data_IF_605478521061
#
_entry.id   IF_605478521061
#
_cell.length_a   1.000
_cell.length_b   1.000
_cell.length_c   1.000
_cell.angle_alpha   90.00
_cell.angle_beta   90.00
_cell.angle_gamma   90.00
#
_symmetry.space_group_name_H-M   'P 1'
#
loop_
_entity.id
_entity.type
_entity.pdbx_description
1 polymer ?
#
# COMPACT_ATOMS: atom_id res chain seq x y z
N UNK A 1 29.40 -27.76 -30.21
CA UNK A 1 29.30 -26.51 -28.95
C UNK A 1 30.87 -26.09 -28.83
N UNK A 2 30.96 -24.75 -29.40
CA UNK A 2 32.51 -24.24 -28.88
C UNK A 2 32.13 -23.26 -27.79
N UNK A 3 33.41 -23.81 -27.01
CA UNK A 3 33.38 -23.49 -25.63
C UNK A 3 34.86 -22.85 -25.54
N UNK A 4 35.11 -21.95 -24.40
CA UNK A 4 36.15 -21.36 -23.89
C UNK A 4 36.28 -21.82 -22.56
N UNK A 5 37.48 -22.62 -22.34
CA UNK A 5 37.34 -23.37 -20.79
C UNK A 5 38.63 -22.48 -19.85
N UNK A 6 38.12 -21.71 -18.96
CA UNK A 6 39.61 -21.05 -18.10
C UNK A 6 39.75 -21.92 -16.77
N UNK A 7 41.03 -21.87 -16.66
CA UNK A 7 41.25 -22.77 -15.39
C UNK A 7 41.34 -22.26 -14.26
N UNK A 8 40.93 -22.36 -13.30
CA UNK A 8 41.64 -21.25 -11.72
C UNK A 8 43.13 -21.83 -11.28
N UNK A 9 43.64 -20.82 -10.76
CA UNK A 9 45.03 -20.81 -10.58
C UNK A 9 45.19 -22.20 -9.82
N UNK A 10 44.16 -22.67 -8.55
CA UNK A 10 44.31 -23.57 -7.67
C UNK A 10 43.27 -24.85 -7.87
N UNK A 11 42.27 -24.70 -8.59
CA UNK A 11 41.36 -25.52 -8.39
C UNK A 11 40.18 -25.38 -9.20
N UNK A 12 39.18 -26.08 -10.23
CA UNK A 12 38.21 -25.63 -10.83
C UNK A 12 38.64 -25.15 -12.13
N UNK A 13 37.59 -25.09 -13.03
CA UNK A 13 37.26 -24.45 -14.29
C UNK A 13 35.84 -23.76 -14.64
N UNK A 14 35.90 -21.97 -15.32
CA UNK A 14 35.06 -21.59 -15.52
C UNK A 14 34.64 -22.01 -17.11
N UNK A 15 33.83 -22.32 -17.77
CA UNK A 15 33.37 -22.85 -19.12
C UNK A 15 32.77 -21.49 -19.62
N UNK A 16 32.84 -21.06 -20.79
CA UNK A 16 32.07 -20.01 -21.55
C UNK A 16 31.19 -20.93 -22.68
N UNK A 17 30.07 -21.05 -22.96
CA UNK A 17 29.39 -21.61 -23.85
C UNK A 17 28.33 -20.70 -24.74
N UNK A 18 28.19 -21.01 -26.16
CA UNK A 18 27.46 -20.40 -26.71
C UNK A 18 26.23 -21.14 -27.10
N UNK A 19 25.08 -20.99 -26.91
CA UNK A 19 23.87 -21.75 -27.31
C UNK A 19 24.10 -22.09 -28.79
N UNK A 20 23.33 -23.18 -29.57
CA UNK A 20 23.23 -23.86 -30.26
C UNK A 20 23.05 -22.46 -31.52
N UNK A 21 22.38 -21.75 -31.61
CA UNK A 21 21.94 -20.92 -32.61
C UNK A 21 22.51 -19.50 -31.23
N UNK A 22 23.40 -19.12 -31.63
CA UNK A 22 23.83 -18.00 -31.17
C UNK A 22 24.03 -16.14 -31.74
N UNK A 23 23.43 -16.59 -33.33
CA UNK A 23 23.22 -15.27 -33.60
C UNK A 23 25.22 -14.66 -33.99
N UNK A 24 24.71 -13.52 -34.65
CA UNK A 24 25.65 -12.34 -34.82
C UNK A 24 26.21 -11.66 -33.58
N UNK A 25 26.08 -12.08 -32.55
CA UNK A 25 26.35 -11.44 -30.82
C UNK A 25 27.60 -11.62 -30.49
N UNK A 26 28.06 -9.88 -30.11
CA UNK A 26 29.32 -9.83 -29.71
C UNK A 26 29.79 -9.28 -28.04
N UNK A 27 30.15 -10.17 -27.16
CA UNK A 27 30.65 -9.68 -25.95
C UNK A 27 31.91 -9.15 -26.26
N UNK A 28 31.87 -7.79 -25.13
CA UNK A 28 32.95 -7.31 -25.45
C UNK A 28 33.51 -7.06 -23.82
N UNK A 29 34.58 -7.92 -23.74
CA UNK A 29 35.13 -7.27 -22.37
C UNK A 29 35.88 -6.26 -22.38
N UNK A 30 35.77 -5.31 -21.43
CA UNK A 30 36.51 -3.87 -21.07
C UNK A 30 38.32 -4.28 -20.96
N UNK A 31 38.61 -3.35 -21.55
CA UNK A 31 40.26 -3.33 -21.63
C UNK A 31 40.74 -2.67 -20.04
N UNK A 32 40.23 -3.12 -18.90
CA UNK A 32 40.71 -2.49 -17.79
C UNK A 32 40.83 -3.91 -16.84
N UNK A 33 41.31 -4.05 -15.73
CA UNK A 33 41.95 -4.78 -14.94
C UNK A 33 40.73 -4.48 -13.72
N UNK A 34 40.05 -5.74 -13.48
CA UNK A 34 38.35 -5.56 -12.70
C UNK A 34 37.92 -7.35 -12.35
N UNK A 35 37.32 -7.91 -11.42
CA UNK A 35 36.63 -8.62 -11.31
C UNK A 35 35.68 -8.38 -12.16
N UNK A 36 34.91 -9.64 -13.28
CA UNK A 36 33.98 -9.47 -13.76
C UNK A 36 32.81 -9.85 -12.17
N UNK A 37 32.01 -9.60 -11.64
CA UNK A 37 30.88 -9.84 -11.27
C UNK A 37 30.22 -10.65 -11.67
N UNK A 38 29.78 -12.04 -11.83
CA UNK A 38 28.77 -12.87 -11.93
C UNK A 38 27.43 -12.43 -11.35
N UNK A 39 27.72 -11.99 -10.29
CA UNK A 39 26.27 -11.56 -9.64
C UNK A 39 25.78 -10.15 -10.17
N UNK A 40 26.40 -9.73 -11.37
CA UNK A 40 26.20 -8.34 -11.85
C UNK A 40 25.70 -8.62 -13.09
N UNK A 41 25.46 -9.76 -13.76
CA UNK A 41 24.36 -10.02 -14.62
C UNK A 41 22.86 -10.06 -13.89
N UNK A 42 22.60 -9.54 -12.52
CA UNK A 42 21.54 -9.42 -12.11
C UNK A 42 21.83 -7.96 -12.01
N UNK A 43 22.50 -7.06 -12.77
CA UNK A 43 21.87 -5.51 -12.64
C UNK A 43 20.91 -5.57 -13.32
N UNK A 44 20.37 -6.24 -14.37
CA UNK A 44 19.30 -6.10 -14.87
C UNK A 44 18.16 -6.38 -14.42
N UNK A 45 18.42 -7.47 -12.96
CA UNK A 45 17.05 -7.18 -12.16
C UNK A 45 17.65 -6.41 -10.73
N UNK A 46 18.01 -5.63 -10.53
CA UNK A 46 18.62 -4.76 -9.70
C UNK A 46 18.58 -3.60 -9.77
N UNK A 47 16.74 -3.08 -9.52
CA UNK A 47 17.08 -1.60 -9.73
C UNK A 47 17.07 -0.66 -8.78
N UNK A 48 18.41 -0.70 -8.53
CA UNK A 48 18.80 -0.02 -7.00
C UNK A 48 18.46 1.75 -6.70
N UNK A 49 17.50 1.70 -8.04
CA UNK A 49 17.30 3.12 -8.04
C UNK A 49 15.54 3.26 -8.57
N UNK A 50 15.05 2.06 -9.24
CA UNK A 50 13.21 2.53 -9.21
C UNK A 50 12.75 2.42 -7.64
N UNK A 51 11.79 3.40 -8.14
CA UNK A 51 10.32 3.67 -6.81
C UNK A 51 10.28 2.80 -7.31
N UNK A 52 9.67 2.11 -6.29
CA UNK A 52 8.74 0.73 -5.76
C UNK A 52 7.28 1.07 -6.58
N UNK A 53 6.68 0.11 -6.76
CA UNK A 53 4.63 0.06 -7.53
C UNK A 53 4.33 0.46 -6.14
N UNK A 54 4.57 -0.37 -5.18
CA UNK A 54 4.09 -0.49 -3.81
C UNK A 54 4.49 0.71 -2.75
N UNK A 55 3.28 1.83 -2.15
CA UNK A 55 3.64 2.61 -1.78
C UNK A 55 3.70 2.80 0.23
N UNK A 56 4.72 2.43 0.40
CA UNK A 56 4.74 2.18 2.31
C UNK A 56 5.11 0.93 2.79
N UNK A 57 5.50 0.07 1.53
CA UNK A 57 5.13 -1.55 1.60
C UNK A 57 5.79 -1.99 2.83
N UNK A 58 6.98 -1.10 3.51
CA UNK A 58 7.71 -0.89 4.66
C UNK A 58 6.92 -0.72 5.86
N UNK A 59 5.71 -0.52 5.58
CA UNK A 59 4.79 0.14 6.91
C UNK A 59 5.62 0.99 8.00
N UNK A 60 6.55 2.02 6.83
CA UNK A 60 7.36 3.15 7.84
C UNK A 60 6.27 4.08 7.96
N UNK A 61 5.76 4.70 7.51
CA UNK A 61 4.05 5.61 7.02
C UNK A 61 3.11 5.36 7.96
N UNK A 62 2.55 6.13 9.06
CA UNK A 62 1.50 5.72 9.76
C UNK A 62 0.74 6.88 10.40
N UNK A 63 0.46 7.96 9.45
CA UNK A 63 0.12 9.50 9.26
C UNK A 63 -1.62 9.46 10.86
N UNK A 64 -2.33 8.34 10.34
CA UNK A 64 -3.58 8.00 11.15
C UNK A 64 -2.96 7.49 12.31
N UNK A 65 -1.99 7.01 12.66
CA UNK A 65 -1.64 6.79 14.08
C UNK A 65 -0.82 5.34 14.18
N UNK A 66 -0.67 4.93 15.21
CA UNK A 66 -0.15 3.76 15.22
C UNK A 66 -0.44 2.29 16.32
N UNK A 67 -1.99 2.81 16.41
CA UNK A 67 -2.73 1.54 16.96
C UNK A 67 -3.73 1.73 17.16
N UNK A 68 -4.86 0.95 16.92
CA UNK A 68 -6.54 0.75 16.06
C UNK A 68 -6.77 -0.30 16.96
N UNK A 69 -7.38 -0.03 17.94
CA UNK A 69 -8.53 -1.30 18.73
C UNK A 69 -9.69 -0.96 18.32
N UNK A 70 -10.27 -2.33 18.81
CA UNK A 70 -11.53 -2.42 18.19
C UNK A 70 -11.99 -2.66 16.96
N UNK A 71 -11.49 -3.14 16.08
CA UNK A 71 -11.37 -3.07 14.65
C UNK A 71 -12.64 -3.84 14.54
N UNK A 72 -13.92 -4.20 13.84
CA UNK A 72 -14.71 -5.06 13.16
C UNK A 72 -15.07 -4.80 11.69
N UNK A 73 -15.03 -3.49 11.45
CA UNK A 73 -14.82 -2.92 10.30
C UNK A 73 -13.70 -2.80 8.97
N UNK A 74 -13.98 -2.73 7.56
CA UNK A 74 -13.23 -1.94 7.01
C UNK A 74 -12.66 -0.53 6.84
N UNK A 75 -11.21 -0.47 7.22
CA UNK A 75 -10.69 1.07 7.19
C UNK A 75 -9.32 0.92 6.78
N UNK A 76 -8.68 2.13 6.10
CA UNK A 76 -7.11 2.51 5.84
C UNK A 76 -6.80 2.99 7.54
N UNK A 77 -5.46 2.36 7.60
CA UNK A 77 -5.53 2.39 9.18
C UNK A 77 -3.82 2.91 9.05
N UNK A 78 -3.04 1.73 8.56
CA UNK A 78 -1.31 2.55 8.24
C UNK A 78 -1.31 2.97 6.55
N UNK A 79 -1.09 4.09 6.77
CA UNK A 79 -0.91 4.58 5.05
C UNK A 79 -0.39 3.38 3.93
N UNK A 80 -1.83 3.92 3.36
CA UNK A 80 -2.10 2.82 1.55
C UNK A 80 -2.93 1.55 2.13
N UNK A 81 -2.86 1.14 3.75
CA UNK A 81 -2.61 -0.29 3.82
C UNK A 81 -4.29 -0.25 4.32
N UNK A 82 -5.05 -0.54 3.67
CA UNK A 82 -6.88 -1.25 3.87
C UNK A 82 -6.98 -2.41 4.80
N UNK A 83 -7.54 -2.33 5.69
CA UNK A 83 -7.59 -3.74 6.69
C UNK A 83 -9.18 -3.73 5.76
N UNK A 84 -9.55 -4.78 5.19
CA UNK A 84 -10.68 -5.28 4.90
C UNK A 84 -11.01 -7.00 6.10
N UNK A 85 -12.14 -6.20 6.54
CA UNK A 85 -13.03 -6.99 7.34
C UNK A 85 -14.48 -7.35 7.53
N UNK A 86 -15.01 -8.53 7.60
CA UNK A 86 -16.98 -8.66 7.77
C UNK A 86 -16.59 -9.82 8.46
N UNK A 87 -17.69 -9.26 9.63
CA UNK A 87 -17.58 -10.75 10.91
C UNK A 87 -16.84 -11.43 11.17
N UNK A 88 -15.55 -11.56 11.03
CA UNK A 88 -14.53 -12.48 11.77
C UNK A 88 -14.28 -11.85 13.35
N UNK A 89 -14.88 -11.39 14.09
CA UNK A 89 -14.42 -10.95 15.10
C UNK A 89 -13.87 -9.54 15.34
N UNK A 90 -12.91 -9.76 16.66
CA UNK A 90 -12.45 -7.88 16.70
C UNK A 90 -10.96 -8.37 16.43
N UNK A 91 -10.43 -6.84 15.80
CA UNK A 91 -8.94 -7.03 16.01
C UNK A 91 -8.57 -5.46 16.60
N UNK A 92 -7.06 -5.34 16.81
CA UNK A 92 -6.17 -4.29 17.30
C UNK A 92 -5.52 -4.27 16.22
N UNK A 93 -4.94 -3.37 15.35
CA UNK A 93 -3.77 -3.92 14.49
C UNK A 93 -3.27 -2.05 15.10
N UNK A 94 -1.66 -2.53 14.85
CA UNK A 94 -1.00 -1.71 15.07
C UNK A 94 0.35 -1.45 14.34
N UNK A 95 1.11 -0.36 13.84
CA UNK A 95 2.31 -0.34 13.58
C UNK A 95 3.24 -1.25 14.52
N UNK A 96 4.33 -2.36 14.10
CA UNK A 96 5.08 -3.36 15.18
C UNK A 96 6.31 -3.02 15.13
N UNK A 97 7.48 -3.47 15.83
CA UNK A 97 8.76 -3.32 15.54
C UNK A 97 9.25 -4.95 15.23
N UNK A 98 8.23 -5.91 15.13
CA UNK A 98 8.72 -7.36 15.07
C UNK A 98 9.05 -7.17 13.51
N UNK A 99 10.19 -7.32 12.63
CA UNK A 99 10.50 -7.37 12.02
C UNK A 99 11.32 -8.42 11.33
N UNK A 100 11.24 -9.33 9.86
CA UNK A 100 12.32 -9.93 9.72
C UNK A 100 13.96 -9.64 9.83
N UNK A 101 15.11 -10.00 10.06
CA UNK A 101 16.36 -9.25 11.08
C UNK A 101 17.24 -9.91 9.37
N UNK A 102 17.66 -8.88 9.67
CA UNK A 102 19.20 -8.24 8.08
C UNK A 102 18.47 -7.68 6.65
N UNK A 103 17.02 -7.80 6.81
CA UNK A 103 16.69 -6.94 5.13
C UNK A 103 15.97 -5.60 5.50
N UNK A 104 16.84 -5.20 6.57
CA UNK A 104 16.32 -3.21 6.78
C UNK A 104 15.12 -2.93 6.96
N UNK A 105 14.27 -3.69 7.37
CA UNK A 105 12.83 -3.47 7.99
C UNK A 105 13.21 -2.55 9.29
N UNK A 106 11.88 -1.68 9.75
CA UNK A 106 12.00 -1.36 10.89
C UNK A 106 10.62 -1.19 11.05
N UNK A 107 9.44 -1.97 10.66
CA UNK A 107 8.23 -1.83 11.10
C UNK A 107 7.42 -2.70 10.02
N UNK A 108 6.63 -3.25 10.85
CA UNK A 108 5.61 -4.29 10.41
C UNK A 108 3.92 -3.45 10.71
N UNK A 109 3.00 -4.52 9.92
CA UNK A 109 1.90 -4.50 10.73
C UNK A 109 1.13 -5.33 11.27
N UNK A 110 0.97 -5.35 12.35
CA UNK A 110 0.42 -6.52 13.41
C UNK A 110 -1.06 -5.75 13.43
N UNK A 111 -2.10 -7.59 13.01
CA UNK A 111 -3.44 -7.49 13.14
C UNK A 111 -3.59 -8.76 13.54
N UNK A 112 -4.17 -8.24 14.98
CA UNK A 112 -3.99 -8.97 16.67
C UNK A 112 -5.35 -9.14 16.43
N UNK A 113 -5.79 -10.71 16.69
CA UNK A 113 -7.11 -11.11 17.27
C UNK A 113 -7.64 -11.29 18.38
N UNK A 114 -8.42 -9.93 19.35
CA UNK A 114 -8.67 -9.65 20.28
C UNK A 114 -10.12 -10.26 20.47
N UNK A 115 -10.45 -10.86 19.60
CA UNK A 115 -12.19 -11.96 19.85
C UNK A 115 -12.16 -12.30 18.57
N UNK A 116 -12.41 -13.57 18.88
CA UNK A 116 -12.14 -14.73 17.50
C UNK A 116 -13.41 -15.54 17.23
N UNK A 117 -13.80 -15.36 16.09
CA UNK A 117 -14.82 -15.71 15.46
C UNK A 117 -14.46 -17.69 14.70
N UNK A 118 -14.87 -18.65 15.70
CA UNK A 118 -14.15 -19.80 15.67
C UNK A 118 -15.59 -20.88 14.47
N UNK A 119 -15.72 -19.92 13.97
CA UNK A 119 -17.26 -20.62 12.81
C UNK A 119 -17.90 -19.72 12.09
N UNK A 120 -16.75 -19.27 11.02
CA UNK A 120 -16.92 -18.19 9.63
C UNK A 120 -18.71 -18.89 9.30
N UNK A 121 -19.31 -17.57 9.12
CA UNK A 121 -20.30 -17.70 8.41
C UNK A 121 -19.84 -17.48 6.66
N UNK A 122 -21.05 -17.19 5.76
CA UNK A 122 -20.50 -17.85 4.33
C UNK A 122 -19.91 -16.41 3.75
N UNK A 123 -20.18 -15.05 4.41
CA UNK A 123 -19.76 -13.94 4.21
C UNK A 123 -18.28 -13.52 4.68
N UNK A 124 -17.95 -14.44 5.95
CA UNK A 124 -17.01 -13.77 6.53
C UNK A 124 -15.51 -13.11 6.09
N UNK A 125 -15.20 -12.38 6.24
CA UNK A 125 -13.77 -12.11 5.68
C UNK A 125 -12.71 -11.40 6.51
N UNK A 126 -11.70 -11.53 6.11
CA UNK A 126 -10.45 -10.63 6.55
C UNK A 126 -9.16 -10.75 5.51
N UNK A 127 -8.91 -9.60 5.14
CA UNK A 127 -7.73 -9.38 4.43
C UNK A 127 -7.16 -8.04 4.35
N UNK A 128 -5.68 -7.67 3.90
CA UNK A 128 -5.40 -6.92 3.81
C UNK A 128 -5.58 -6.07 2.47
N UNK A 129 -5.87 -5.09 1.87
CA UNK A 129 -5.78 -4.59 0.47
C UNK A 129 -5.22 -3.59 0.25
N UNK A 130 -4.73 -3.30 -0.31
CA UNK A 130 -4.06 -2.39 -1.21
C UNK A 130 -4.74 -1.94 -2.81
N UNK A 131 -5.35 -0.58 -2.79
CA UNK A 131 -5.81 -0.28 -3.99
C UNK A 131 -4.65 0.88 -4.74
N UNK A 132 -4.43 0.52 -6.47
CA UNK A 132 -3.85 1.47 -6.78
C UNK A 132 -4.60 2.06 -7.85
N UNK A 133 -3.95 3.56 -8.68
CA UNK A 133 -4.83 4.24 -9.36
C UNK A 133 -4.31 2.97 -11.01
N UNK A 134 -5.54 3.68 -11.86
CA UNK A 134 -5.27 2.86 -13.36
C UNK A 134 -3.80 3.01 -13.60
N UNK A 135 -3.64 4.68 -13.70
CA UNK A 135 -1.97 4.94 -14.50
C UNK A 135 -1.25 4.43 -13.87
N UNK A 136 -1.13 4.15 -12.51
CA UNK A 136 0.02 3.21 -11.74
C UNK A 136 0.20 1.89 -12.68
N UNK A 137 -1.08 1.24 -13.22
CA UNK A 137 -0.73 -0.24 -13.47
C UNK A 137 -0.88 -0.30 -15.16
N UNK A 138 -0.61 0.60 -15.67
CA UNK A 138 -0.38 0.53 -16.75
C UNK A 138 1.30 -0.15 -16.96
N UNK A 139 2.03 -0.47 -16.89
CA UNK A 139 3.60 -0.94 -16.59
C UNK A 139 3.31 -1.99 -16.74
N UNK A 140 2.52 -2.68 -16.72
CA UNK A 140 1.71 -4.70 -16.68
C UNK A 140 1.74 -4.28 -18.52
N UNK A 141 1.37 -3.30 -18.90
CA UNK A 141 0.11 -3.69 -20.29
C UNK A 141 -0.64 -4.14 -20.26
N UNK A 142 -1.73 -4.56 -19.54
CA UNK A 142 -2.54 -5.70 -19.16
C UNK A 142 -3.41 -5.24 -20.24
N UNK A 143 -4.28 -6.61 -20.97
CA UNK A 143 -5.32 -6.44 -21.94
C UNK A 143 -4.63 -5.91 -23.37
N UNK A 144 -3.29 -6.01 -23.01
CA UNK A 144 -3.02 -6.15 -24.38
C UNK A 144 -1.85 -7.75 -25.05
N UNK A 145 -1.55 -7.93 -25.89
CA UNK A 145 -0.70 -9.01 -26.25
C UNK A 145 1.09 -8.82 -25.78
N UNK A 146 1.37 -7.35 -25.31
CA UNK A 146 2.52 -7.17 -24.74
C UNK A 146 2.02 -7.29 -23.13
N UNK A 147 1.31 -8.25 -22.31
CA UNK A 147 0.60 -8.32 -21.17
C UNK A 147 2.23 -8.67 -20.56
N UNK A 148 2.31 -8.06 -19.18
CA UNK A 148 3.55 -8.98 -18.11
C UNK A 148 2.84 -9.84 -17.42
N UNK A 149 3.34 -11.23 -16.92
CA UNK A 149 3.90 -10.79 -15.54
C UNK A 149 3.98 -10.52 -14.41
N UNK A 150 3.03 -10.49 -13.35
CA UNK A 150 3.21 -9.52 -12.47
C UNK A 150 3.81 -10.71 -10.86
N UNK A 151 4.95 -10.41 -10.39
CA UNK A 151 5.36 -11.02 -8.98
C UNK A 151 5.13 -9.63 -8.07
N UNK A 152 4.31 -10.86 -7.03
CA UNK A 152 4.37 -9.91 -5.42
C UNK A 152 4.79 -10.91 -4.47
N UNK A 153 5.89 -10.20 -3.65
CA UNK A 153 6.24 -10.95 -2.41
C UNK A 153 5.85 -10.01 -1.48
N UNK A 154 5.96 -10.16 -0.23
CA UNK A 154 5.84 -10.06 1.10
C UNK A 154 6.36 -10.62 2.45
N UNK A 155 6.58 -10.45 3.49
CA UNK A 155 7.16 -10.74 4.50
C UNK A 155 6.17 -10.91 5.92
N UNK A 156 5.56 -12.10 5.54
CA UNK A 156 4.25 -12.53 6.78
C UNK A 156 4.82 -13.22 7.56
N UNK A 157 4.23 -13.43 9.05
CA UNK A 157 4.38 -14.15 10.22
C UNK A 157 2.59 -14.35 10.45
N UNK A 158 2.98 -15.90 10.95
CA UNK A 158 1.57 -16.41 11.77
C UNK A 158 1.77 -17.94 12.07
N UNK A 159 0.80 -17.84 13.30
CA UNK A 159 0.94 -19.43 14.30
C UNK A 159 0.21 -19.88 12.91
N UNK A 160 -1.09 -19.73 12.50
CA UNK A 160 -1.37 -20.24 11.84
C UNK A 160 -0.65 -20.84 10.30
N UNK A 161 -0.20 -22.06 10.46
CA UNK A 161 0.57 -23.21 9.25
C UNK A 161 -0.55 -22.80 8.19
N UNK A 162 0.22 -23.88 7.02
CA UNK A 162 -0.92 -24.26 5.95
C UNK A 162 -1.03 -23.07 4.74
N UNK A 163 -1.79 -23.11 4.05
CA UNK A 163 -2.48 -22.03 2.70
C UNK A 163 -2.68 -21.03 2.98
N UNK A 164 -2.17 -20.26 2.53
CA UNK A 164 -2.60 -18.55 2.46
C UNK A 164 -2.55 -18.23 0.90
N UNK A 165 -3.66 -17.41 0.98
CA UNK A 165 -3.97 -16.72 -0.35
C UNK A 165 -3.68 -15.42 -0.90
N UNK A 166 -3.01 -15.09 -2.08
CA UNK A 166 -2.94 -13.76 -2.31
C UNK A 166 -3.53 -13.57 -3.61
N UNK A 167 -4.02 -12.39 -3.62
CA UNK A 167 -5.03 -12.01 -4.87
C UNK A 167 -4.83 -10.76 -5.62
N UNK A 168 -4.99 -11.14 -6.98
CA UNK A 168 -5.11 -9.53 -7.60
C UNK A 168 -6.40 -8.84 -8.12
N UNK A 169 -7.15 -7.91 -7.94
CA UNK A 169 -8.66 -7.97 -8.62
C UNK A 169 -8.23 -6.86 -9.63
N UNK A 170 -8.22 -6.73 -10.89
CA UNK A 170 -8.60 -5.73 -11.60
C UNK A 170 -10.28 -5.06 -11.40
N UNK A 171 -10.02 -3.93 -10.77
CA UNK A 171 -11.73 -3.44 -10.82
C UNK A 171 -12.19 -2.50 -12.56
N UNK A 172 -10.99 -2.31 -13.10
CA UNK A 172 -11.30 -2.12 -14.18
C UNK A 172 -12.46 -2.74 -15.43
N UNK A 173 -11.65 -4.08 -15.24
CA UNK A 173 -11.97 -5.06 -15.81
C UNK A 173 -12.94 -6.20 -15.74
N UNK A 174 -13.25 -6.19 -13.94
CA UNK A 174 -13.93 -6.64 -13.16
C UNK A 174 -13.07 -7.97 -13.35
N UNK A 175 -11.84 -8.65 -13.59
CA UNK A 175 -11.13 -9.83 -13.60
C UNK A 175 -10.09 -9.83 -12.25
N UNK A 176 -10.55 -11.25 -11.65
CA UNK A 176 -9.93 -12.07 -11.17
C UNK A 176 -8.52 -13.15 -10.93
N UNK A 177 -7.45 -12.82 -10.58
CA UNK A 177 -6.44 -13.66 -10.48
C UNK A 177 -5.89 -14.22 -9.21
N UNK A 178 -5.75 -15.39 -8.70
CA UNK A 178 -5.47 -15.94 -6.96
C UNK A 178 -3.83 -16.39 -6.96
N UNK A 179 -3.12 -16.22 -6.17
CA UNK A 179 -1.95 -17.49 -6.31
C UNK A 179 -1.64 -17.79 -4.39
N UNK A 180 -1.23 -19.01 -4.44
CA UNK A 180 -1.12 -19.21 -3.09
C UNK A 180 0.60 -19.50 -2.37
N UNK A 181 0.71 -18.67 -1.42
CA UNK A 181 2.22 -19.55 0.00
C UNK A 181 1.85 -20.45 0.78
N UNK A 182 2.94 -20.84 1.66
CA UNK A 182 2.83 -21.86 2.31
C UNK A 182 3.12 -21.09 3.65
N UNK A 183 2.77 -21.07 4.54
CA UNK A 183 3.50 -20.99 6.04
C UNK A 183 3.94 -22.10 6.49
N UNK A 184 4.67 -22.91 6.41
CA UNK A 184 5.30 -24.18 7.03
C UNK A 184 5.81 -24.38 8.29
N UNK A 185 6.15 -22.99 9.08
CA UNK A 185 7.04 -23.06 10.14
C UNK A 185 5.62 -21.69 11.55
N UNK A 186 4.98 -22.22 12.28
CA UNK A 186 4.49 -21.32 13.13
C UNK A 186 5.33 -19.61 13.27
N UNK A 187 5.25 -18.70 13.45
CA UNK A 187 5.53 -17.93 14.16
C UNK A 187 6.95 -17.24 13.73
N UNK A 188 6.95 -18.05 12.33
CA UNK A 188 8.55 -17.85 11.62
C UNK A 188 8.49 -16.30 10.54
N UNK A 189 8.95 -15.57 10.60
CA UNK A 189 8.86 -14.68 8.95
C UNK A 189 9.33 -15.73 7.65
N UNK A 190 8.23 -16.27 7.18
CA UNK A 190 8.32 -16.56 6.00
C UNK A 190 8.08 -15.59 5.00
N UNK A 191 9.10 -15.33 3.74
CA UNK A 191 8.62 -14.64 2.20
C UNK A 191 8.10 -14.96 1.33
N UNK A 192 6.77 -14.78 2.16
CA UNK A 192 5.61 -15.06 0.84
C UNK A 192 6.35 -14.69 -1.24
N UNK A 193 6.37 -15.35 -1.64
CA UNK A 193 6.82 -14.70 -3.40
C UNK A 193 5.54 -15.66 -4.46
N UNK A 194 4.99 -14.48 -5.34
CA UNK A 194 3.84 -15.51 -6.11
C UNK A 194 3.80 -14.62 -7.41
N UNK A 195 3.58 -15.22 -8.28
CA UNK A 195 3.96 -14.73 -9.70
C UNK A 195 2.50 -15.08 -10.28
N UNK A 196 1.69 -14.18 -10.91
CA UNK A 196 0.58 -13.92 -11.53
C UNK A 196 0.87 -13.82 -12.93
N UNK A 197 -0.04 -14.72 -13.77
CA UNK A 197 0.25 -15.02 -15.05
C UNK A 197 -0.02 -13.61 -15.82
N UNK A 198 0.44 -13.19 -17.50
CA UNK A 198 0.16 -12.61 -17.88
C UNK A 198 -1.54 -11.99 -17.97
N UNK A 199 -2.14 -10.74 -18.32
CA UNK A 199 -3.60 -10.90 -18.52
C UNK A 199 -3.28 -10.40 -19.97
N UNK A 200 -3.99 -11.05 -20.94
CA UNK A 200 -4.08 -10.05 -22.40
C UNK A 200 -5.50 -9.89 -22.38
N UNK A 201 -6.81 -10.07 -21.98
CA UNK A 201 -8.15 -10.07 -21.68
C UNK A 201 -8.59 -8.71 -21.26
N UNK A 202 -9.76 -8.57 -21.66
CA UNK A 202 -9.92 -6.84 -21.06
C UNK A 202 -9.38 -6.02 -21.72
N UNK A 203 -9.48 -4.60 -21.05
CA UNK A 203 -9.23 -3.49 -21.43
C UNK A 203 -7.85 -3.17 -20.96
N UNK A 204 -6.85 -1.86 -21.53
CA UNK A 204 -5.88 -1.29 -21.51
C UNK A 204 -6.48 -0.42 -20.12
N UNK A 205 -5.19 -0.72 -18.95
CA UNK A 205 -6.24 0.44 -17.85
C UNK A 205 -5.92 2.08 -18.12
N UNK A 206 -6.68 2.69 -18.38
CA UNK A 206 -6.87 3.91 -18.74
C UNK A 206 -5.61 5.32 -17.88
N UNK A 207 -5.25 6.69 -18.92
CA UNK A 207 -4.90 7.37 -17.72
C UNK A 207 -5.37 8.14 -17.19
N UNK A 208 -5.43 7.49 -16.19
CA UNK A 208 -6.47 8.22 -14.79
C UNK A 208 -6.16 7.72 -13.52
N UNK A 209 -6.71 8.85 -12.73
CA UNK A 209 -6.42 8.18 -11.17
C UNK A 209 -7.22 7.59 -10.52
N UNK A 210 -8.14 7.34 -10.96
CA UNK A 210 -9.11 6.10 -10.80
C UNK A 210 -8.76 4.64 -10.58
N UNK A 211 -9.63 4.41 -9.51
CA UNK A 211 -9.45 2.59 -8.82
C UNK A 211 -8.91 1.57 -10.79
N UNK A 212 -8.10 1.18 -10.56
CA UNK A 212 -7.60 0.19 -11.66
C UNK A 212 -7.59 -1.46 -10.76
N UNK A 213 -6.25 -1.68 -9.91
CA UNK A 213 -6.20 -2.90 -9.24
C UNK A 213 -6.18 -2.68 -7.99
N UNK A 214 -6.52 -4.05 -7.25
CA UNK A 214 -6.27 -4.17 -5.50
C UNK A 214 -5.21 -5.56 -5.62
N UNK A 215 -4.07 -5.28 -4.73
CA UNK A 215 -2.99 -6.64 -4.38
C UNK A 215 -4.19 -6.52 -3.00
N UNK A 216 -4.30 -8.28 -2.39
CA UNK A 216 -5.03 -8.57 -1.35
C UNK A 216 -4.58 -9.45 -0.66
N UNK A 217 -3.90 -9.43 0.16
CA UNK A 217 -3.69 -10.38 1.34
C UNK A 217 -4.39 -11.31 1.97
N UNK A 218 -5.27 -12.57 1.97
CA UNK A 218 -6.31 -13.17 2.41
C UNK A 218 -5.64 -13.94 3.70
N UNK A 219 -6.53 -13.76 5.14
CA UNK A 219 -6.27 -14.56 6.33
C UNK A 219 -7.15 -15.56 7.08
N UNK A 220 -8.78 -14.83 6.16
CA UNK A 220 -9.88 -15.50 6.71
C UNK A 220 -10.78 -15.46 5.70
N UNK A 221 -11.62 -16.36 5.27
CA UNK A 221 -12.62 -16.54 3.83
C UNK A 221 -13.62 -17.06 4.42
N UNK A 222 -14.70 -17.48 4.34
CA UNK A 222 -15.79 -17.88 4.48
C UNK A 222 -16.77 -18.50 2.86
N UNK A 223 -16.99 -19.46 2.99
CA UNK A 223 -17.60 -20.23 1.63
C UNK A 223 -18.33 -19.39 0.45
N UNK A 224 -18.60 -18.16 0.61
CA UNK A 224 -19.01 -17.41 -0.36
C UNK A 224 -17.18 -17.53 -1.37
N UNK A 225 -16.22 -17.04 -0.68
CA UNK A 225 -15.31 -17.23 -1.68
C UNK A 225 -14.39 -18.04 -1.58
N UNK A 226 -14.48 -19.13 -1.10
CA UNK A 226 -13.42 -20.62 -0.75
C UNK A 226 -14.46 -21.43 -1.75
N UNK A 227 -15.69 -21.71 -2.22
CA UNK A 227 -16.17 -22.97 -2.38
C UNK A 227 -16.25 -23.48 -3.81
N UNK A 228 -15.64 -22.34 -4.80
CA UNK A 228 -15.49 -22.71 -5.77
C UNK A 228 -13.91 -23.27 -6.30
N UNK A 229 -13.74 -22.64 -7.49
CA UNK A 229 -12.42 -23.29 -7.87
C UNK A 229 -11.55 -22.18 -8.10
N UNK A 230 -10.06 -22.30 -7.55
CA UNK A 230 -9.37 -21.33 -7.38
C UNK A 230 -8.95 -20.55 -8.56
N UNK A 231 -9.03 -19.79 -8.54
CA UNK A 231 -8.36 -18.56 -9.70
C UNK A 231 -7.19 -18.46 -10.00
N UNK A 232 -6.50 -19.54 -10.48
CA UNK A 232 -5.23 -19.44 -10.98
C UNK A 232 -4.79 -18.48 -12.04
N UNK A 233 -5.62 -18.58 -12.93
CA UNK A 233 -5.67 -17.57 -14.30
C UNK A 233 -6.43 -16.57 -14.11
N UNK A 234 -6.52 -15.26 -15.09
CA UNK A 234 -7.32 -14.11 -14.77
C UNK A 234 -8.37 -14.60 -15.77
N UNK A 235 -9.31 -14.46 -14.68
CA UNK A 235 -10.92 -15.14 -15.12
C UNK A 235 -11.87 -13.77 -14.97
N UNK A 236 -12.99 -13.52 -15.06
CA UNK A 236 -13.94 -12.61 -15.17
C UNK A 236 -14.10 -12.67 -13.52
N UNK A 237 -14.17 -11.93 -13.08
CA UNK A 237 -14.61 -12.28 -11.55
C UNK A 237 -15.57 -12.87 -10.92
N UNK A 238 -15.58 -13.90 -10.03
CA UNK A 238 -16.17 -14.85 -9.22
C UNK A 238 -16.13 -15.12 -7.98
N UNK A 239 -16.54 -14.68 -6.61
CA UNK A 239 -16.78 -14.57 -5.61
C UNK A 239 -16.18 -15.82 -4.83
N UNK A 240 -16.47 -16.93 -5.87
CA UNK A 240 -16.88 -17.96 -5.04
C UNK A 240 -14.64 -18.74 -5.26
N UNK A 241 -14.61 -18.04 -6.33
CA UNK A 241 -12.77 -18.26 -6.64
C UNK A 241 -11.88 -17.57 -5.65
N UNK A 242 -11.97 -16.96 -5.29
CA UNK A 242 -11.27 -15.77 -4.72
C UNK A 242 -10.23 -15.92 -3.86
N UNK A 243 -10.48 -16.98 -2.95
CA UNK A 243 -9.78 -17.75 -1.59
C UNK A 243 -9.90 -18.73 -1.50
N UNK A 244 -9.41 -19.87 -2.19
CA UNK A 244 -10.32 -21.44 -2.14
C UNK A 244 -8.55 -21.85 -1.92
N UNK A 245 -8.76 -22.49 -0.89
CA UNK A 245 -7.92 -23.04 0.31
C UNK A 245 -7.10 -22.29 1.19
N UNK A 246 -7.57 -20.69 1.37
CA UNK A 246 -7.31 -20.07 2.71
C UNK A 246 -7.87 -20.75 3.75
N UNK A 247 -6.23 -20.71 4.87
CA UNK A 247 -6.70 -21.51 6.46
C UNK A 247 -7.36 -20.04 6.65
N UNK A 248 -7.75 -20.44 8.47
CA UNK A 248 -8.77 -19.54 8.72
C UNK A 248 -8.08 -19.08 9.96
N UNK A 249 -7.53 -17.93 9.81
CA UNK A 249 -6.95 -17.00 11.30
C UNK A 249 -7.59 -16.01 11.87
N UNK A 250 -9.03 -16.51 11.93
CA UNK A 250 -9.79 -15.57 12.79
C UNK A 250 -10.27 -16.59 13.60
N UNK A 251 -10.21 -17.87 13.90
CA UNK A 251 -10.56 -19.30 14.76
C UNK A 251 -10.07 -19.04 16.13
N UNK A 252 -9.43 -17.99 16.52
CA UNK A 252 -8.56 -17.92 17.95
C UNK A 252 -7.78 -16.48 17.98
N UNK A 253 -7.88 -15.98 19.66
CA UNK A 253 -7.09 -15.08 19.72
C UNK A 253 -5.17 -14.99 20.17
N UNK A 254 -5.03 -16.47 19.90
CA UNK A 254 -3.67 -16.49 19.51
C UNK A 254 -3.31 -16.19 18.37
N UNK A 255 -4.07 -15.78 17.44
CA UNK A 255 -3.81 -15.52 16.22
C UNK A 255 -3.23 -14.38 15.64
N UNK A 256 -2.28 -14.24 15.61
CA UNK A 256 -1.08 -13.05 15.36
C UNK A 256 -0.73 -12.64 13.91
N UNK A 257 -0.78 -11.72 13.62
CA UNK A 257 -0.81 -11.72 11.85
C UNK A 257 0.35 -10.68 11.89
N UNK A 258 1.81 -10.41 11.66
CA UNK A 258 2.43 -9.52 10.64
C UNK A 258 3.01 -9.57 9.68
N UNK A 259 2.67 -8.66 8.66
CA UNK A 259 3.16 -8.46 7.35
C UNK A 259 3.80 -7.18 7.33
N UNK A 260 4.93 -7.50 6.06
CA UNK A 260 5.55 -6.26 5.72
C UNK A 260 6.68 -6.03 4.63
N UNK A 261 7.36 -5.42 4.02
CA UNK A 261 8.17 -5.50 2.90
C UNK A 261 7.43 -6.01 1.95
N UNK A 262 6.12 -5.52 1.42
CA UNK A 262 5.14 -5.70 0.18
C UNK A 262 5.62 -5.28 -1.07
N UNK A 263 5.95 -5.80 -2.08
CA UNK A 263 6.77 -5.28 -2.87
C UNK A 263 5.87 -5.84 -4.33
N UNK A 264 6.00 -5.48 -5.50
CA UNK A 264 5.23 -5.87 -6.52
C UNK A 264 6.26 -5.84 -7.83
N UNK A 265 6.84 -6.31 -8.51
CA UNK A 265 6.98 -6.73 -9.64
C UNK A 265 7.08 -6.75 -11.36
N UNK A 266 7.51 -6.32 -12.13
CA UNK A 266 7.28 -6.60 -13.64
C UNK A 266 7.79 -7.75 -13.96
N UNK A 267 7.35 -8.85 -14.40
CA UNK A 267 8.11 -10.10 -14.51
C UNK A 267 7.53 -11.38 -13.38
N UNK A 268 8.36 -12.68 -14.43
CA UNK A 268 8.53 -13.42 -13.57
C UNK A 268 9.83 -13.95 -12.26
N UNK A 269 9.31 -13.91 -11.29
CA UNK A 269 10.71 -14.14 -10.06
C UNK A 269 10.43 -15.12 -9.52
N UNK A 270 11.46 -16.19 -8.35
CA UNK A 270 11.50 -16.82 -7.54
C UNK A 270 12.34 -16.41 -6.12
N UNK A 271 12.24 -17.08 -5.69
CA UNK A 271 13.48 -16.67 -4.19
C UNK A 271 14.74 -16.43 -4.17
N UNK A 272 15.49 -16.85 -5.20
CA UNK A 272 16.72 -16.60 -6.17
C UNK A 272 16.90 -15.52 -7.11
N UNK A 273 15.66 -14.79 -7.68
CA UNK A 273 15.59 -13.64 -8.49
C UNK A 273 14.95 -12.52 -7.92
N UNK A 274 13.85 -12.43 -7.28
CA UNK A 274 13.45 -11.79 -6.96
C UNK A 274 14.17 -10.66 -6.97
N UNK A 275 14.12 -9.24 -6.93
CA UNK A 275 14.90 -7.90 -6.27
C UNK A 275 14.93 -7.90 -4.85
N UNK A 276 15.79 -7.54 -4.52
CA UNK A 276 15.54 -6.84 -2.92
C UNK A 276 14.51 -6.37 -3.02
N UNK A 277 13.75 -5.51 -1.95
CA UNK A 277 12.79 -4.48 -1.76
C UNK A 277 13.77 -3.34 -1.40
N UNK A 278 12.83 -2.70 -2.37
CA UNK A 278 13.53 -1.23 -2.41
C UNK A 278 13.38 -0.28 -1.46
N UNK A 279 14.10 -0.10 -0.67
CA UNK A 279 13.57 0.61 0.67
C UNK A 279 13.81 2.61 0.62
N UNK A 280 12.66 3.18 0.19
CA UNK A 280 12.73 4.52 -0.08
C UNK A 280 12.92 5.49 1.44
N UNK A 281 13.50 6.50 1.41
CA UNK A 281 13.89 7.80 2.34
C UNK A 281 12.20 7.84 2.53
N UNK A 282 12.21 8.16 4.26
CA UNK A 282 11.02 7.97 4.79
C UNK A 282 9.95 9.27 4.17
N UNK A 283 10.99 10.46 3.81
CA UNK A 283 10.22 11.94 3.41
C UNK A 283 9.83 11.71 2.24
N UNK A 284 10.73 10.46 1.20
CA UNK A 284 9.90 10.43 0.16
C UNK A 284 8.93 9.43 -0.10
N UNK A 285 8.53 8.61 0.75
CA UNK A 285 7.44 7.67 1.30
C UNK A 285 6.54 8.70 1.84
N UNK A 286 6.59 9.19 2.64
CA UNK A 286 5.82 9.79 2.96
C UNK A 286 4.86 11.16 2.41
N UNK A 287 5.62 11.62 0.89
CA UNK A 287 5.38 12.21 0.38
C UNK A 287 4.12 12.08 -0.82
N UNK A 288 4.42 10.45 -0.93
CA UNK A 288 3.55 9.27 -1.81
C UNK A 288 2.33 9.39 -1.20
N UNK A 289 2.29 9.06 0.18
CA UNK A 289 1.39 8.67 1.17
C UNK A 289 0.74 10.04 1.44
N UNK A 290 1.20 11.10 1.25
CA UNK A 290 0.16 12.85 1.52
C UNK A 290 -0.14 12.68 0.11
N UNK A 291 -0.36 12.33 -1.35
CA UNK A 291 -1.13 12.03 -1.94
C UNK A 291 -2.97 11.33 -1.83
N UNK A 292 -2.97 10.61 -0.91
CA UNK A 292 -4.04 9.88 -0.49
C UNK A 292 -4.31 10.53 0.93
N UNK A 293 -3.61 11.14 1.82
CA UNK A 293 -4.02 11.26 2.93
C UNK A 293 -3.01 12.23 3.74
N UNK A 294 -3.41 13.38 4.39
CA UNK A 294 -2.85 14.32 4.99
C UNK A 294 -4.01 14.82 6.54
N UNK A 295 -2.72 14.80 7.55
CA UNK A 295 -3.36 15.39 8.68
C UNK A 295 -2.25 16.15 8.99
N UNK A 296 -2.79 17.37 9.90
CA UNK A 296 -2.54 18.33 10.20
C UNK A 296 -3.06 18.58 11.81
N UNK A 297 -1.95 18.65 12.70
CA UNK A 297 -2.14 18.51 14.06
C UNK A 297 -2.44 20.52 14.25
N UNK A 298 -1.83 21.16 13.51
CA UNK A 298 -1.80 22.87 13.45
C UNK A 298 -1.60 23.19 12.17
N UNK A 299 -3.52 22.68 11.40
CA UNK A 299 -3.68 23.48 10.30
C UNK A 299 -3.21 24.75 9.82
N UNK A 300 -2.06 25.51 9.04
CA UNK A 300 -1.99 26.88 8.56
C UNK A 300 -3.44 27.46 8.29
N UNK A 301 -4.36 27.93 8.26
CA UNK A 301 -5.57 27.96 8.10
C UNK A 301 -5.15 29.65 8.06
N UNK A 302 -5.31 30.45 6.92
CA UNK A 302 -5.28 31.81 6.50
C UNK A 302 -6.73 32.18 5.93
N UNK A 303 -6.90 33.06 6.30
CA UNK A 303 -8.40 33.69 5.53
C UNK A 303 -8.97 35.49 5.91
N UNK A 304 -10.10 35.34 5.67
CA UNK A 304 -10.74 37.11 6.00
C UNK A 304 -12.10 36.47 7.03
N UNK A 305 -12.46 37.58 7.66
CA UNK A 305 -13.72 37.10 8.77
C UNK A 305 -14.36 37.93 7.79
N UNK A 306 -15.63 37.35 7.49
CA UNK A 306 -17.44 37.96 6.51
C UNK A 306 -17.55 39.37 6.89
N UNK A 307 -18.28 39.38 5.88
CA UNK A 307 -19.43 40.44 5.86
C UNK A 307 -20.03 40.77 7.38
N UNK A 308 -20.94 39.22 7.67
CA UNK A 308 -21.76 39.40 8.83
C UNK A 308 -21.31 39.05 9.75
N UNK A 309 -20.03 38.86 10.10
CA UNK A 309 -19.03 38.85 11.79
C UNK A 309 -19.87 37.20 11.95
N UNK A 310 -19.98 36.27 11.05
CA UNK A 310 -20.98 35.22 11.44
C UNK A 310 -19.95 33.94 11.09
N UNK A 311 -18.87 33.96 10.64
CA UNK A 311 -17.95 33.05 9.79
C UNK A 311 -16.76 33.73 9.40
N UNK A 312 -15.80 32.72 9.75
CA UNK A 312 -13.92 32.84 9.00
C UNK A 312 -14.03 32.15 7.89
N UNK A 313 -13.43 32.49 6.87
CA UNK A 313 -13.59 31.83 5.93
C UNK A 313 -12.02 32.19 5.77
N UNK A 314 -11.09 30.61 5.98
CA UNK A 314 -10.01 30.23 5.59
C UNK A 314 -9.30 29.54 4.43
N UNK A 315 -8.14 29.31 4.72
CA UNK A 315 -8.23 28.21 2.90
C UNK A 315 -6.35 28.40 3.32
N UNK A 316 -5.94 26.75 3.23
CA UNK A 316 -4.19 26.58 3.35
C UNK A 316 -4.12 25.97 1.82
N UNK A 317 -2.74 25.93 1.27
CA UNK A 317 -2.59 25.08 -0.28
C UNK A 317 -2.38 23.90 0.94
N UNK A 318 -2.00 22.68 0.08
CA UNK A 318 -1.47 21.58 0.51
C UNK A 318 0.15 21.49 0.19
N UNK A 319 0.63 20.79 1.09
CA UNK A 319 2.02 20.04 1.16
C UNK A 319 2.49 19.49 -0.54
N UNK A 320 1.48 18.23 -1.15
CA UNK A 320 1.22 17.75 -1.71
C UNK A 320 -0.14 17.69 -2.61
N UNK A 321 0.08 17.66 -3.85
CA UNK A 321 -1.39 17.58 -5.02
C UNK A 321 -1.60 16.11 -4.30
N UNK A 322 -3.35 16.21 -3.96
CA UNK A 322 -3.77 14.92 -3.56
C UNK A 322 -4.33 14.37 -4.77
N UNK A 323 -4.74 12.91 -4.65
CA UNK A 323 -5.15 12.27 -6.03
C UNK A 323 -6.57 12.93 -6.35
N UNK A 324 -7.39 13.22 -5.34
CA UNK A 324 -8.94 13.78 -5.56
C UNK A 324 -8.97 14.75 -4.44
N UNK A 325 -10.02 15.09 -4.87
CA UNK A 325 -10.53 16.55 -4.09
C UNK A 325 -10.95 15.78 -2.77
N UNK A 326 -10.41 15.89 -1.55
CA UNK A 326 -10.21 15.35 -0.63
C UNK A 326 -11.44 14.84 -0.04
N UNK A 327 -12.00 14.30 1.14
CA UNK A 327 -13.39 14.38 2.49
C UNK A 327 -12.26 15.14 3.62
N UNK A 328 -12.86 16.12 4.23
CA UNK A 328 -12.13 16.50 5.34
C UNK A 328 -13.06 16.33 6.45
N UNK A 329 -12.05 15.95 7.38
CA UNK A 329 -12.86 16.09 8.42
C UNK A 329 -11.97 16.66 10.09
N UNK A 330 -12.50 17.23 10.93
CA UNK A 330 -12.10 18.07 11.74
C UNK A 330 -12.26 17.54 12.99
N UNK A 331 -11.80 16.96 14.16
CA UNK A 331 -11.49 16.90 15.46
C UNK A 331 -10.79 17.78 16.12
N UNK A 332 -10.99 18.13 17.44
CA UNK A 332 -10.44 18.86 18.23
C UNK A 332 -11.95 20.60 18.21
N UNK A 333 -10.35 21.49 18.47
CA UNK A 333 -10.93 22.95 18.89
C UNK A 333 -10.08 23.78 18.01
N UNK A 334 -10.74 24.17 16.85
CA UNK A 334 -10.07 25.77 15.66
C UNK A 334 -10.15 26.91 16.42
N UNK A 335 -9.31 27.55 16.93
CA UNK A 335 -9.48 29.23 17.43
C UNK A 335 -8.47 29.86 16.20
N UNK A 336 -8.90 30.81 16.40
CA UNK A 336 -8.83 32.03 15.51
C UNK A 336 -8.37 33.37 16.17
N UNK A 337 -6.83 33.99 15.45
CA UNK A 337 -6.21 35.22 15.86
C UNK A 337 -7.22 36.61 15.10
N UNK A 338 -7.37 37.25 15.75
CA UNK A 338 -8.40 38.82 14.73
C UNK A 338 -7.84 39.69 15.72
N UNK A 339 -7.86 40.87 15.27
CA UNK A 339 -7.52 42.07 15.84
C UNK A 339 -6.56 41.95 17.24
N UNK A 340 -5.34 41.19 17.39
CA UNK A 340 -4.57 41.03 18.26
C UNK A 340 -5.40 39.69 19.73
N UNK A 341 -6.11 39.43 19.21
CA UNK A 341 -6.97 38.33 20.23
C UNK A 341 -7.21 37.33 19.62
N UNK A 342 -7.34 35.86 20.68
CA UNK A 342 -7.28 34.90 20.29
C UNK A 342 -9.24 34.35 20.55
N UNK A 343 -9.50 34.10 19.97
CA UNK A 343 -11.46 33.76 19.73
C UNK A 343 -11.54 32.75 19.58
N UNK A 344 -12.59 31.54 20.12
CA UNK A 344 -12.43 30.09 20.09
C UNK A 344 -13.17 30.10 19.04
N UNK A 345 -13.59 29.46 18.04
CA UNK A 345 -14.23 28.78 17.47
C UNK A 345 -15.66 28.05 18.03
N UNK A 346 -16.14 27.79 18.21
CA UNK A 346 -17.33 26.97 18.59
C UNK A 346 -18.39 26.14 18.53
N UNK A 347 -18.78 25.93 16.90
CA UNK A 347 -19.82 25.38 17.10
C UNK A 347 -20.05 24.63 15.20
N UNK A 348 -19.57 24.97 14.43
CA UNK A 348 -18.86 23.99 13.09
C UNK A 348 -18.13 24.40 12.00
N UNK A 349 -17.69 23.39 11.98
CA UNK A 349 -15.98 23.86 10.56
C UNK A 349 -16.48 22.72 9.42
N UNK A 350 -17.11 23.66 8.66
CA UNK A 350 -17.09 23.14 7.30
C UNK A 350 -16.15 23.30 6.04
N UNK A 351 -16.18 22.04 5.47
CA UNK A 351 -15.65 22.70 3.74
C UNK A 351 -16.46 23.40 2.95
N UNK A 352 -16.30 23.90 2.46
CA UNK A 352 -17.04 24.67 1.42
C UNK A 352 -16.26 24.79 0.26
N UNK A 353 -15.00 24.39 -0.06
CA UNK A 353 -13.90 23.99 -1.17
C UNK A 353 -13.08 23.42 -1.26
N UNK A 354 -13.12 22.03 -1.49
CA UNK A 354 -12.01 21.20 -1.40
C UNK A 354 -11.68 20.92 -2.79
N UNK A 355 -10.19 20.69 -3.39
CA UNK A 355 -9.63 20.80 -4.50
C UNK A 355 -8.64 19.52 -3.89
N UNK A 356 -7.86 19.27 -5.29
CA UNK A 356 -6.41 18.65 -5.21
C UNK A 356 -5.38 19.23 -4.31
N UNK A 357 -4.92 20.51 -4.69
CA UNK A 357 -4.11 21.48 -4.37
C UNK A 357 -4.74 22.23 -2.99
N UNK A 358 -5.66 22.74 -2.94
CA UNK A 358 -6.24 24.07 -1.78
C UNK A 358 -7.66 23.47 -0.89
N UNK A 359 -7.49 23.44 0.00
CA UNK A 359 -8.99 23.10 0.90
C UNK A 359 -9.40 24.61 1.34
N UNK A 360 -10.55 25.24 1.63
CA UNK A 360 -11.12 26.51 1.75
C UNK A 360 -12.47 25.94 2.91
N UNK A 361 -12.50 26.38 4.34
CA UNK A 361 -13.77 26.00 5.06
C UNK A 361 -13.89 27.69 6.09
N UNK A 362 -15.19 27.26 5.90
CA UNK A 362 -15.69 28.24 6.71
C UNK A 362 -16.41 27.60 8.05
N UNK A 363 -15.27 28.42 9.13
CA UNK A 363 -15.43 28.09 10.59
C UNK A 363 -16.59 29.50 11.24
N UNK A 364 -17.62 28.61 11.85
CA UNK A 364 -18.84 29.15 12.26
C UNK A 364 -18.12 30.29 13.61
N UNK A 365 -18.59 31.10 13.92
CA UNK A 365 -17.87 32.29 15.01
C UNK A 365 -18.95 32.48 15.89
N UNK A 366 -18.79 32.80 16.98
CA UNK A 366 -19.78 33.45 17.94
C UNK A 366 -18.94 35.01 18.83
N UNK A 367 -17.89 34.83 17.60
CA UNK A 367 -17.48 36.63 17.82
C UNK A 367 -18.34 37.63 17.00
N UNK A 368 -18.56 38.44 18.00
CA UNK A 368 -19.40 39.82 18.01
C UNK A 368 -18.19 41.30 17.22
N UNK A 369 -17.16 41.03 17.82
CA UNK A 369 -15.72 41.86 17.47
C UNK A 369 -15.09 41.90 15.98
N UNK A 370 -15.60 41.02 15.17
CA UNK A 370 -14.85 40.74 14.03
C UNK A 370 -15.73 41.58 13.12
N UNK A 371 -14.48 42.64 12.44
CA UNK A 371 -15.23 43.13 11.25
C UNK A 371 -14.93 42.91 9.66
N UNK A 372 -15.73 42.85 8.98
CA UNK A 372 -15.70 42.26 7.24
C UNK A 372 -14.57 42.41 7.01
N UNK A 373 -13.56 41.71 6.63
CA UNK A 373 -12.27 41.74 6.00
C UNK A 373 -11.33 41.97 6.81
N UNK A 374 -11.41 41.75 8.05
CA UNK A 374 -10.00 41.60 8.92
C UNK A 374 -9.45 40.18 8.40
N UNK A 375 -7.93 40.33 8.81
CA UNK A 375 -7.09 38.91 8.50
C UNK A 375 -7.37 38.19 9.57
N UNK A 376 -7.46 36.68 9.11
CA UNK A 376 -7.61 35.70 10.61
C UNK A 376 -6.45 34.62 9.94
N UNK A 377 -6.54 34.40 11.31
CA UNK A 377 -5.40 33.28 11.30
C UNK A 377 -5.98 32.36 12.31
N UNK A 378 -6.33 30.78 11.29
CA UNK A 378 -6.95 29.57 12.29
C UNK A 378 -5.50 28.90 12.97
N UNK A 379 -5.62 28.38 14.27
CA UNK A 379 -4.81 27.67 14.31
C UNK A 379 -5.93 26.30 15.65
N UNK A 380 -4.91 25.01 15.57
CA UNK A 380 -5.62 24.67 16.54
C UNK A 380 -4.92 24.54 18.43
N UNK A 381 -6.03 24.62 19.02
CA UNK A 381 -5.55 24.58 20.77
C UNK A 381 -5.80 23.09 21.16
N UNK A 382 -5.25 22.05 21.93
CA UNK A 382 -5.26 20.72 22.40
C UNK A 382 -4.68 20.25 21.46
N UNK A 383 -5.22 18.44 21.90
CA UNK A 383 -5.37 17.69 21.38
C UNK A 383 -6.65 17.60 19.82
N UNK A 384 -6.13 17.36 18.67
CA UNK A 384 -6.85 17.04 17.59
C UNK A 384 -6.19 17.00 16.17
N UNK A 385 -6.73 17.21 14.81
CA UNK A 385 -6.67 17.07 13.60
C UNK A 385 -7.06 17.60 12.68
N UNK A 386 -6.84 18.29 11.32
CA UNK A 386 -7.43 18.34 10.27
C UNK A 386 -6.97 17.14 9.51
N UNK A 387 -8.02 16.45 9.17
CA UNK A 387 -7.92 15.23 8.36
C UNK A 387 -8.24 15.70 6.87
N UNK A 388 -7.57 15.23 5.73
CA UNK A 388 -7.93 15.39 4.36
C UNK A 388 -7.72 13.65 3.40
N UNK A 389 -8.83 12.68 3.24
CA UNK A 389 -8.74 11.57 2.64
C UNK A 389 -8.87 11.57 1.37
N UNK A 390 -8.35 11.44 0.21
CA UNK A 390 -8.68 10.86 -0.65
C UNK A 390 -7.88 9.14 -1.40
N UNK A 391 -8.38 8.26 -0.73
CA UNK A 391 -7.61 7.09 -0.53
C UNK A 391 -8.94 6.92 -1.74
N UNK A 392 -8.82 5.79 -2.74
CA UNK A 392 -9.52 5.03 -3.35
C UNK A 392 -10.31 4.12 -3.39
#
# INVERSE_FOLDING_TARGET
MSSIKLKGSSSGDVTLTVPAVAGTNTVTIPAVTGTLPLSDLDHVTNRQNAKPIIINGDMAVAQRGTSFTGQTGSAYLLDRMQIRLNDVGTYTITQDSDVPEGYGFSKSMKIDCTTANDSLEAADFIFVNMRFEKQDMRIFNKGTSSAKKITCAAWVKSPKTGTHVVGLYDAHNNRYCMQTYTISSANTWTKAIVTFPADTAGDEFDVDNTHGMNLQFWFAAGSNFTSGSAATVWESYTAANQAVGQVDCSDSTDNNILITGIQMEVGEFDSTTIPPFQHELFGDSLLRCQRYYQTYSQPPLCGIANANNTYARAKMLLQTQMRAAPTATHNGTLNYFVNNSIQPTTTAFSATYLDVNVVEFDATTNVTSMTAKDPIFCFQTGSGSLDLDAEL
#
